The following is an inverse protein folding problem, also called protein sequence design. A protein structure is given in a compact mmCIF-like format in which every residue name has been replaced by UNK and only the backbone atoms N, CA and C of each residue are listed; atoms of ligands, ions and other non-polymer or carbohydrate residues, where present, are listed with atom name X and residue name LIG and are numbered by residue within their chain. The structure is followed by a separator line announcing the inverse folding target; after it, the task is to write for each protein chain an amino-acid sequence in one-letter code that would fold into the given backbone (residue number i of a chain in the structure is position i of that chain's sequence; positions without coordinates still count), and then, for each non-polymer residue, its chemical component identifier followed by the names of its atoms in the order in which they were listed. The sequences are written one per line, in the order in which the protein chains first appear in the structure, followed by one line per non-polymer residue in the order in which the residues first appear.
data_IF_326018487601
#
_entry.id   IF_326018487601
#
_cell.length_a   1.000
_cell.length_b   1.000
_cell.length_c   1.000
_cell.angle_alpha   90.00
_cell.angle_beta   90.00
_cell.angle_gamma   90.00
#
_symmetry.space_group_name_H-M   'P 1'
#
loop_
_entity.id
_entity.type
_entity.pdbx_description
1 polymer ?
#
# COMPACT_ATOMS: atom_id res chain seq x y z
N UNK A 1 -4.68 -14.72 -25.24
CA UNK A 1 -3.85 -14.29 -24.29
C UNK A 1 -4.59 -13.58 -22.75
N UNK A 2 -4.32 -14.13 -21.58
CA UNK A 2 -4.43 -13.50 -20.30
C UNK A 2 -4.01 -12.40 -20.09
N UNK A 3 -4.31 -11.26 -19.54
CA UNK A 3 -3.45 -9.95 -19.28
C UNK A 3 -2.64 -9.68 -18.12
N UNK A 4 -1.54 -9.62 -17.97
CA UNK A 4 -0.86 -9.68 -17.31
C UNK A 4 -1.17 -8.27 -16.33
N UNK A 5 -1.25 -8.51 -14.97
CA UNK A 5 -1.43 -7.60 -14.13
C UNK A 5 -0.66 -7.66 -13.01
N UNK A 6 0.33 -6.71 -12.41
CA UNK A 6 1.14 -6.18 -11.20
C UNK A 6 0.24 -5.67 -10.27
N UNK A 7 0.23 -6.57 -9.26
CA UNK A 7 0.02 -5.16 -7.93
C UNK A 7 1.03 -5.25 -6.84
N UNK A 8 1.12 -4.16 -6.43
CA UNK A 8 2.12 -3.41 -5.95
C UNK A 8 2.07 -2.76 -4.37
N UNK A 9 2.60 -3.67 -3.32
CA UNK A 9 1.84 -3.56 -1.87
C UNK A 9 3.01 -2.94 -1.15
N UNK A 10 3.48 -2.49 -0.08
CA UNK A 10 4.41 -2.22 0.62
C UNK A 10 4.62 -2.95 1.44
N UNK A 11 3.55 -3.85 2.50
CA UNK A 11 4.19 -4.60 2.85
C UNK A 11 2.70 -6.08 3.04
N UNK A 12 2.63 -7.32 3.37
CA UNK A 12 1.43 -8.22 3.35
C UNK A 12 1.28 -8.66 4.73
N UNK A 13 1.26 -7.43 5.22
CA UNK A 13 0.53 -7.86 6.69
C UNK A 13 -0.57 -7.59 7.25
N UNK A 14 -1.03 -7.96 8.60
CA UNK A 14 -2.43 -8.00 8.80
C UNK A 14 -2.89 -6.04 8.73
N UNK A 15 -2.97 -5.84 7.66
CA UNK A 15 -4.11 -4.28 7.80
C UNK A 15 -4.86 -4.29 7.11
N UNK A 16 -6.11 -2.60 7.29
CA UNK A 16 -6.61 -3.30 6.42
C UNK A 16 -7.04 -3.00 4.84
N UNK A 17 -5.78 -2.32 4.41
CA UNK A 17 -5.57 -2.24 2.81
C UNK A 17 -5.14 -3.87 2.30
N UNK A 18 -4.32 -4.46 3.18
CA UNK A 18 -3.57 -6.04 2.79
C UNK A 18 -4.92 -6.77 2.96
N UNK A 19 -5.54 -6.81 3.21
CA UNK A 19 -6.89 -7.54 3.76
C UNK A 19 -7.96 -6.93 2.52
N UNK A 20 -8.69 -5.69 1.97
CA UNK A 20 -8.64 -5.59 1.06
C UNK A 20 -8.46 -6.08 -0.47
N UNK A 21 -6.82 -5.95 -0.48
CA UNK A 21 -6.20 -6.59 -1.37
C UNK A 21 -6.40 -7.65 -1.52
N UNK A 22 -6.34 -8.38 -0.33
CA UNK A 22 -6.75 -9.71 -0.47
C UNK A 22 -8.06 -10.32 -0.83
N UNK A 23 -8.95 -9.74 -0.66
CA UNK A 23 -10.62 -9.84 -1.00
C UNK A 23 -10.71 -9.74 -2.84
N UNK A 24 -9.90 -8.20 -3.47
CA UNK A 24 -9.94 -7.86 -4.41
C UNK A 24 -9.09 -9.16 -5.52
N UNK A 25 -8.46 -9.79 -5.34
CA UNK A 25 -7.48 -10.84 -5.65
C UNK A 25 -7.84 -11.86 -5.32
N UNK A 26 -9.06 -12.42 -4.64
CA UNK A 26 -9.78 -13.51 -4.75
C UNK A 26 -11.15 -13.20 -5.41
N UNK A 27 -11.60 -12.05 -6.05
CA UNK A 27 -12.39 -11.61 -7.20
C UNK A 27 -11.68 -12.25 -8.46
N UNK A 28 -10.55 -11.51 -8.97
CA UNK A 28 -10.26 -11.32 -9.93
C UNK A 28 -9.48 -12.80 -10.11
N UNK A 29 -8.85 -13.74 -9.35
CA UNK A 29 -8.35 -14.59 -9.69
C UNK A 29 -9.25 -15.99 -9.75
N UNK A 30 -10.94 -15.55 -10.15
CA UNK A 30 -11.90 -16.66 -10.47
C UNK A 30 -11.95 -16.18 -11.98
N UNK A 31 -11.70 -14.81 -12.45
CA UNK A 31 -11.44 -14.60 -14.01
C UNK A 31 -10.73 -15.39 -14.56
N UNK A 32 -10.36 -16.14 -15.21
CA UNK A 32 -9.65 -16.68 -16.61
C UNK A 32 -8.98 -15.76 -17.36
N UNK A 33 -9.63 -14.60 -17.34
CA UNK A 33 -8.94 -13.42 -18.71
C UNK A 33 -7.36 -12.88 -17.96
N UNK A 34 -6.80 -12.82 -16.48
CA UNK A 34 -6.12 -12.49 -15.83
C UNK A 34 -4.95 -13.49 -15.30
N UNK A 35 -3.79 -12.74 -15.40
CA UNK A 35 -2.65 -13.37 -14.68
C UNK A 35 -1.83 -12.72 -13.88
N UNK A 36 -1.91 -12.82 -12.87
CA UNK A 36 -1.99 -12.04 -11.23
C UNK A 36 -0.51 -12.00 -10.99
N UNK A 37 -0.11 -10.76 -10.71
CA UNK A 37 1.41 -11.30 -10.37
C UNK A 37 1.53 -10.04 -8.53
N UNK A 38 2.31 -10.45 -7.84
CA UNK A 38 1.94 -9.59 -6.56
C UNK A 38 3.30 -9.15 -6.53
N UNK A 39 3.58 -8.28 -6.36
CA UNK A 39 5.14 -7.61 -5.76
C UNK A 39 4.94 -6.71 -4.22
N UNK A 40 5.50 -7.12 -3.34
CA UNK A 40 5.86 -6.72 -2.12
C UNK A 40 6.82 -5.89 -1.87
N UNK A 41 6.56 -4.72 -2.00
CA UNK A 41 7.69 -3.76 -1.48
C UNK A 41 9.49 -4.29 -0.46
N UNK A 42 8.63 -4.54 0.48
CA UNK A 42 9.62 -4.88 1.70
C UNK A 42 10.02 -6.77 1.93
N UNK A 43 9.18 -7.14 1.16
CA UNK A 43 9.66 -8.56 0.64
C UNK A 43 9.31 -9.40 1.80
N UNK A 44 8.23 -8.53 2.77
CA UNK A 44 7.50 -9.07 3.81
C UNK A 44 6.25 -9.20 4.53
N UNK A 45 5.94 -10.52 5.19
CA UNK A 45 4.31 -10.64 5.48
C UNK A 45 3.88 -11.87 6.18
N UNK A 46 3.05 -11.81 6.89
CA UNK A 46 2.41 -12.88 7.14
C UNK A 46 1.49 -13.65 6.66
N UNK A 47 0.88 -12.76 5.81
CA UNK A 47 -0.94 -13.17 5.22
C UNK A 47 -0.46 -13.78 3.91
N UNK A 48 0.95 -14.09 3.27
CA UNK A 48 1.40 -14.54 2.30
C UNK A 48 0.36 -15.59 2.00
N UNK A 49 0.25 -17.11 3.09
CA UNK A 49 -0.38 -18.27 2.82
C UNK A 49 -1.82 -17.58 2.82
N UNK A 50 -2.64 -16.54 2.60
CA UNK A 50 -3.94 -15.80 2.36
C UNK A 50 -4.04 -15.73 0.89
N UNK A 51 -2.93 -15.78 0.00
CA UNK A 51 -3.41 -15.45 -1.28
C UNK A 51 -4.54 -16.36 -2.12
N UNK A 52 -4.94 -16.34 -3.24
CA UNK A 52 -5.16 -16.82 -3.49
C UNK A 52 -4.32 -17.47 -4.72
N UNK A 53 -4.61 -19.07 -5.13
CA UNK A 53 -3.37 -19.84 -5.80
C UNK A 53 -3.19 -19.39 -7.20
N UNK A 54 -3.79 -18.81 -8.11
CA UNK A 54 -4.00 -18.01 -9.12
C UNK A 54 -2.87 -16.50 -9.08
N UNK A 55 -2.30 -15.90 -8.11
CA UNK A 55 -1.47 -15.30 -8.01
C UNK A 55 0.08 -15.63 -7.19
N UNK A 56 0.74 -14.60 -8.34
CA UNK A 56 1.91 -15.06 -8.50
C UNK A 56 2.77 -14.20 -7.44
N UNK A 57 3.33 -14.62 -6.39
CA UNK A 57 4.46 -13.10 -5.52
C UNK A 57 6.00 -13.21 -6.31
N UNK A 58 6.33 -12.17 -6.99
CA UNK A 58 7.38 -12.23 -7.84
C UNK A 58 8.51 -11.34 -7.36
N UNK A 59 8.51 -11.47 -5.89
CA UNK A 59 9.43 -11.44 -5.39
C UNK A 59 10.70 -12.21 -5.19
N UNK A 60 11.82 -12.58 -5.50
CA UNK A 60 12.73 -12.75 -5.49
C UNK A 60 13.40 -13.46 -3.55
N UNK A 61 13.08 -12.69 -3.03
CA UNK A 61 13.05 -13.12 -1.53
C UNK A 61 11.81 -12.60 -0.65
N UNK A 62 11.40 -13.67 0.22
CA UNK A 62 10.20 -13.18 0.25
C UNK A 62 10.22 -14.17 2.22
N UNK A 63 10.09 -13.20 3.24
CA UNK A 63 9.63 -13.88 4.19
C UNK A 63 8.66 -13.64 5.08
N UNK A 64 8.13 -14.93 5.67
CA UNK A 64 6.74 -14.77 6.46
C UNK A 64 6.69 -14.52 7.53
N UNK A 65 7.04 -12.98 7.69
CA UNK A 65 7.00 -12.45 9.10
C UNK A 65 6.10 -11.20 9.41
N UNK A 66 5.57 -11.02 10.61
CA UNK A 66 4.90 -9.74 10.45
C UNK A 66 5.84 -8.38 10.56
N UNK A 67 6.01 -7.23 10.10
CA UNK A 67 6.96 -6.42 10.63
C UNK A 67 6.56 -5.56 11.82
N UNK A 68 6.07 -6.57 12.76
CA UNK A 68 5.84 -6.04 14.40
C UNK A 68 6.46 -7.38 15.40
N UNK A 69 7.19 -8.35 14.52
CA UNK A 69 7.92 -9.39 14.99
C UNK A 69 9.72 -9.05 14.93
N UNK A 70 9.88 -9.52 15.85
CA UNK A 70 11.34 -9.04 15.82
C UNK A 70 12.31 -9.34 14.93
N UNK A 71 12.07 -10.81 14.23
CA UNK A 71 12.93 -10.36 12.85
C UNK A 71 12.62 -10.49 11.72
N UNK A 72 11.02 -9.73 11.65
CA UNK A 72 10.57 -8.95 10.83
C UNK A 72 10.97 -7.89 10.42
N UNK A 73 11.03 -6.79 11.89
CA UNK A 73 12.31 -5.66 12.19
C UNK A 73 13.40 -5.52 12.03
N UNK A 74 13.87 -6.84 11.79
CA UNK A 74 15.68 -7.02 11.58
C UNK A 74 15.44 -6.98 10.29
N UNK A 75 14.79 -7.50 9.21
CA UNK A 75 14.28 -7.84 7.80
C UNK A 75 14.36 -6.29 7.40
N UNK A 76 13.21 -5.80 7.89
CA UNK A 76 12.78 -4.49 7.46
C UNK A 76 14.39 -3.47 7.69
N UNK A 77 15.14 -3.81 8.79
CA UNK A 77 15.90 -2.29 8.39
C UNK A 77 17.25 -3.16 7.42
N UNK A 78 17.31 -4.36 7.15
CA UNK A 78 17.83 -5.10 5.83
C UNK A 78 17.66 -4.61 4.70
N UNK A 79 16.25 -4.53 4.62
CA UNK A 79 15.87 -3.83 3.20
C UNK A 79 15.98 -2.55 2.96
N UNK A 80 15.84 -1.93 4.15
CA UNK A 80 16.47 -0.44 4.06
C UNK A 80 17.75 -0.09 3.78
N UNK A 81 18.84 -0.82 4.46
CA UNK A 81 20.10 -0.78 4.28
C UNK A 81 20.52 -1.12 3.06
N UNK A 82 20.15 -2.53 2.49
CA UNK A 82 20.27 -2.71 0.90
C UNK A 82 19.72 -1.43 0.22
N UNK A 83 18.19 -1.26 0.29
CA UNK A 83 17.90 0.31 -0.64
C UNK A 83 18.85 1.23 -0.52
N UNK A 84 19.29 1.18 0.37
CA UNK A 84 20.23 2.93 0.62
C UNK A 84 21.53 2.10 0.02
N UNK A 85 22.07 1.20 -0.30
CA UNK A 85 23.55 1.06 -0.77
C UNK A 85 23.53 0.89 -2.36
N UNK A 86 22.18 0.27 -2.71
CA UNK A 86 22.12 0.21 -4.09
C UNK A 86 22.17 1.36 -4.87
N UNK A 87 22.00 1.39 -6.29
CA UNK A 87 21.89 2.36 -7.23
C UNK A 87 21.96 4.21 -6.84
N UNK A 88 23.32 4.13 -5.94
CA UNK A 88 23.54 5.70 -5.97
C UNK A 88 23.09 6.49 -5.02
N UNK A 89 21.91 5.29 -3.85
CA UNK A 89 20.76 5.99 -3.39
C UNK A 89 21.23 6.63 -2.44
N UNK A 90 22.65 6.37 -1.95
CA UNK A 90 22.61 7.19 -0.72
C UNK A 90 23.39 8.52 -1.05
N UNK A 91 23.76 8.94 -1.91
CA UNK A 91 23.64 10.40 -2.72
C UNK A 91 22.77 10.92 -2.84
N UNK A 92 21.99 10.25 -3.67
CA UNK A 92 20.13 10.96 -3.82
C UNK A 92 19.48 11.09 -2.27
N UNK A 93 19.66 10.26 -1.33
CA UNK A 93 19.39 10.27 -0.29
C UNK A 93 19.79 11.38 0.61
N UNK A 94 21.02 11.59 0.67
CA UNK A 94 21.54 12.96 1.25
C UNK A 94 20.82 14.31 0.42
N UNK A 95 20.94 14.26 -0.65
CA UNK A 95 19.90 15.53 -1.40
C UNK A 95 18.72 15.09 -0.84
N UNK A 96 17.91 14.58 -0.97
CA UNK A 96 16.47 14.10 -0.39
C UNK A 96 16.89 14.88 1.33
N UNK A 97 17.34 14.35 2.03
CA UNK A 97 17.82 14.75 3.47
C UNK A 97 17.48 16.22 3.36
N UNK A 98 18.61 16.86 2.62
CA UNK A 98 18.48 17.99 2.78
C UNK A 98 17.63 19.06 2.38
N UNK A 99 16.81 18.60 1.23
CA UNK A 99 15.38 19.17 0.64
C UNK A 99 14.29 18.84 1.50
N UNK A 100 13.93 18.02 2.37
CA UNK A 100 12.81 17.28 3.24
C UNK A 100 13.34 18.17 5.20
N UNK A 101 14.81 18.47 5.48
CA UNK A 101 15.40 19.10 6.13
C UNK A 101 14.64 20.75 6.05
N UNK A 102 14.88 21.67 4.94
CA UNK A 102 14.02 22.51 4.60
C UNK A 102 13.16 22.77 4.94
N UNK A 103 11.88 21.56 3.93
CA UNK A 103 10.65 21.66 4.20
C UNK A 103 9.93 21.69 5.83
N UNK A 104 10.62 20.75 6.16
CA UNK A 104 9.95 20.32 7.98
C UNK A 104 10.63 21.51 8.45
N UNK A 105 11.54 22.19 8.51
CA UNK A 105 11.74 23.59 8.95
C UNK A 105 10.71 24.47 8.91
N UNK A 106 10.22 24.50 7.39
CA UNK A 106 9.32 25.55 7.04
C UNK A 106 7.87 25.39 7.67
N UNK A 107 7.44 23.68 7.24
CA UNK A 107 5.94 23.76 7.39
C UNK A 107 6.22 22.88 9.27
N UNK A 108 7.01 23.13 10.03
CA UNK A 108 6.65 22.65 11.44
C UNK A 108 6.47 21.18 11.31
N UNK A 109 6.30 19.91 10.30
CA UNK A 109 6.04 19.04 10.12
C UNK A 109 7.32 17.51 9.97
N UNK A 110 7.63 17.01 10.89
CA UNK A 110 8.15 16.01 10.79
C UNK A 110 8.09 14.29 10.18
N UNK A 111 8.40 13.95 8.79
CA UNK A 111 7.73 12.89 8.44
C UNK A 111 9.18 12.16 7.86
N UNK A 112 9.91 11.92 8.56
CA UNK A 112 11.17 10.83 8.16
C UNK A 112 10.55 9.67 7.58
N UNK A 113 9.18 8.94 7.81
CA UNK A 113 8.93 7.62 7.17
C UNK A 113 8.38 7.70 5.61
N UNK A 114 8.33 9.09 5.58
CA UNK A 114 7.54 9.10 3.54
C UNK A 114 9.27 9.09 2.63
N UNK A 115 10.06 9.53 3.31
CA UNK A 115 11.42 9.81 2.45
C UNK A 115 11.91 8.39 2.63
N UNK A 116 11.38 7.74 3.21
CA UNK A 116 12.38 6.71 3.66
C UNK A 116 11.54 5.32 2.80
N UNK A 117 10.41 5.48 1.94
CA UNK A 117 9.42 4.78 1.24
C UNK A 117 10.05 5.52 0.11
N UNK A 118 9.82 6.47 -0.35
CA UNK A 118 11.10 6.40 -1.80
C UNK A 118 12.12 6.26 -1.26
N UNK A 119 13.43 5.93 -0.97
CA UNK A 119 14.44 5.08 -1.09
C UNK A 119 14.21 3.70 -0.93
N UNK A 120 13.40 3.29 -0.64
CA UNK A 120 12.92 2.03 -0.74
C UNK A 120 12.39 1.21 -1.93
N UNK A 121 12.10 2.53 -2.39
CA UNK A 121 11.24 1.75 -3.86
C UNK A 121 12.44 2.34 -4.97
N UNK A 122 13.05 3.25 -4.43
CA UNK A 122 13.93 3.22 -5.50
C UNK A 122 15.11 2.46 -5.62
N UNK A 123 15.30 1.60 -4.27
CA UNK A 123 16.57 0.70 -4.33
C UNK A 123 15.65 -0.72 -3.96
N UNK A 124 14.27 -1.34 -4.15
CA UNK A 124 13.94 -2.15 -4.47
C UNK A 124 14.36 -2.83 -6.00
N UNK A 125 13.89 -4.23 -5.97
CA UNK A 125 14.16 -5.52 -7.29
C UNK A 125 13.42 -4.45 -8.52
N UNK A 126 14.23 -4.40 -9.77
CA UNK A 126 13.34 -4.54 -10.69
C UNK A 126 12.70 -5.61 -11.25
N UNK A 127 11.30 -5.28 -11.92
CA UNK A 127 10.83 -6.27 -12.93
C UNK A 127 10.85 -6.46 -13.97
N UNK A 128 11.50 -7.29 -14.47
CA UNK A 128 11.73 -7.01 -16.19
C UNK A 128 10.82 -7.07 -17.40
N UNK A 129 9.66 -7.55 -16.77
CA UNK A 129 8.22 -7.64 -17.47
C UNK A 129 7.18 -6.35 -17.79
N UNK A 130 6.82 -6.46 -18.88
CA UNK A 130 6.32 -5.72 -19.16
C UNK A 130 4.28 -5.88 -18.76
N UNK A 131 3.70 -5.26 -18.11
CA UNK A 131 2.43 -6.06 -17.50
C UNK A 131 1.35 -4.70 -18.43
N UNK A 132 0.27 -5.16 -18.57
CA UNK A 132 -0.89 -4.70 -19.15
C UNK A 132 -1.19 -3.45 -18.43
N UNK A 133 -1.47 -3.94 -16.81
CA UNK A 133 -1.59 -2.51 -15.74
C UNK A 133 -0.70 -2.98 -14.97
N UNK A 134 -0.27 -2.29 -14.44
CA UNK A 134 0.46 -2.06 -13.07
C UNK A 134 -0.52 -1.23 -12.16
N UNK A 135 -0.71 -1.81 -10.50
CA UNK A 135 -1.51 -1.22 -9.51
C UNK A 135 -0.65 -0.84 -8.41
N UNK A 136 -0.72 0.29 -8.22
CA UNK A 136 -0.51 0.38 -6.68
C UNK A 136 -1.06 0.64 -5.86
N UNK A 137 -1.30 -0.67 -5.10
CA UNK A 137 -2.23 -1.15 -4.29
C UNK A 137 -2.50 -0.24 -2.73
N UNK A 138 -1.18 0.96 -2.74
CA UNK A 138 -0.65 1.44 -1.38
C UNK A 138 -0.53 3.30 -1.74
N UNK A 139 -0.61 4.54 -1.08
CA UNK A 139 0.38 5.41 -1.48
C UNK A 139 1.56 5.00 -0.76
N UNK A 140 2.36 6.35 -1.40
CA UNK A 140 3.77 6.28 -1.06
C UNK A 140 5.09 5.31 -1.77
N UNK A 141 5.45 4.06 -0.88
CA UNK A 141 6.11 3.32 -1.45
C UNK A 141 5.83 2.30 -2.78
N UNK A 142 5.02 2.22 -2.74
CA UNK A 142 3.65 1.52 -3.89
C UNK A 142 3.79 2.22 -4.89
N UNK A 143 2.69 3.38 -4.57
CA UNK A 143 3.25 4.50 -5.47
C UNK A 143 4.18 4.86 -6.32
N UNK A 144 5.43 5.10 -5.85
CA UNK A 144 6.75 5.49 -6.35
C UNK A 144 7.60 4.21 -7.21
N UNK A 145 7.07 3.52 -6.66
CA UNK A 145 7.58 2.01 -7.63
C UNK A 145 7.08 1.80 -8.74
N UNK A 146 5.63 1.89 -8.35
CA UNK A 146 5.26 1.64 -10.05
C UNK A 146 5.33 2.46 -10.54
N UNK A 147 5.10 4.24 -10.37
CA UNK A 147 5.67 5.17 -11.45
C UNK A 147 6.35 5.21 -11.90
N UNK A 148 7.71 4.97 -11.43
CA UNK A 148 9.09 5.59 -11.47
C UNK A 148 9.77 4.25 -11.57
N UNK A 149 9.53 2.69 -11.60
CA UNK A 149 10.45 1.65 -12.03
C UNK A 149 9.62 0.18 -12.55
N UNK A 150 8.05 0.98 -12.62
CA UNK A 150 7.37 -0.87 -13.59
C UNK A 150 7.04 -0.29 -15.07
N UNK A 151 7.33 -0.94 -16.13
CA UNK A 151 6.95 -1.22 -17.48
C UNK A 151 5.82 -1.58 -17.48
N UNK A 152 4.77 -0.55 -17.41
CA UNK A 152 3.13 -1.04 -17.66
C UNK A 152 2.31 0.06 -18.87
N UNK A 153 1.30 -0.95 -19.94
CA UNK A 153 0.82 -0.36 -20.86
C UNK A 153 -0.44 1.13 -20.18
N UNK A 154 -0.52 0.31 -18.53
CA UNK A 154 -1.64 1.60 -17.90
C UNK A 154 -1.42 0.90 -16.54
N UNK A 155 -1.36 2.24 -15.68
CA UNK A 155 -0.72 2.59 -14.56
C UNK A 155 -2.28 2.81 -13.45
N UNK A 156 -2.39 2.71 -12.34
CA UNK A 156 -3.36 2.96 -11.45
C UNK A 156 -2.80 2.99 -9.97
N UNK A 157 -3.02 3.67 -9.27
CA UNK A 157 -3.05 4.04 -7.72
C UNK A 157 -4.50 4.15 -6.91
N UNK A 158 -3.90 3.25 -5.63
CA UNK A 158 -4.73 3.32 -4.70
C UNK A 158 -4.55 4.13 -3.93
N UNK A 159 -5.46 5.40 -2.53
CA UNK A 159 -5.32 6.16 -1.99
C UNK A 159 -6.38 5.36 -0.67
N UNK A 160 -5.85 4.71 0.10
CA UNK A 160 -6.61 4.12 1.22
C UNK A 160 -6.64 5.30 2.39
N UNK A 161 -5.98 6.36 3.11
CA UNK A 161 -5.61 7.59 3.80
C UNK A 161 -6.28 8.50 3.33
N UNK A 162 -6.40 9.79 4.46
CA UNK A 162 -6.64 11.15 4.12
C UNK A 162 -5.42 11.20 3.76
N UNK A 163 -4.84 12.14 2.37
CA UNK A 163 -3.88 12.94 1.82
C UNK A 163 -3.27 13.54 2.53
N UNK A 164 -3.69 14.34 3.11
CA UNK A 164 -3.86 15.86 3.90
C UNK A 164 -3.05 15.84 5.30
N UNK A 165 -3.57 14.96 5.76
CA UNK A 165 -3.93 14.13 6.68
C UNK A 165 -2.41 13.48 7.32
N UNK A 166 -2.16 13.10 6.40
CA UNK A 166 -1.01 11.54 6.37
C UNK A 166 0.02 12.42 5.95
N UNK A 167 0.17 13.73 5.92
CA UNK A 167 1.60 14.89 5.30
C UNK A 167 2.18 13.90 4.55
N UNK A 168 1.49 13.86 3.08
CA UNK A 168 2.07 13.54 1.88
C UNK A 168 2.15 14.82 1.46
N UNK A 169 2.77 15.13 0.34
CA UNK A 169 3.01 16.37 -0.38
C UNK A 169 3.54 16.47 -1.81
N UNK A 170 3.50 17.00 -2.87
CA UNK A 170 3.90 17.02 -4.46
C UNK A 170 5.55 16.72 -4.46
N UNK A 171 5.36 17.34 -3.34
CA UNK A 171 7.24 17.59 -3.43
C UNK A 171 7.94 16.42 -2.53
N UNK A 172 7.25 15.68 -2.00
CA UNK A 172 7.38 14.28 -1.22
C UNK A 172 7.46 13.48 -2.70
N UNK A 173 6.19 13.33 -2.98
CA UNK A 173 5.91 12.54 -3.84
C UNK A 173 6.18 12.70 -5.02
N UNK A 174 7.22 13.99 -5.89
CA UNK A 174 7.87 14.23 -7.13
C UNK A 174 6.27 13.82 -8.36
N UNK A 175 5.28 14.56 -8.12
CA UNK A 175 4.45 14.27 -8.98
C UNK A 175 4.06 13.00 -9.11
N UNK A 176 4.28 12.16 -8.27
CA UNK A 176 4.31 10.54 -9.16
C UNK A 176 2.90 10.44 -9.70
N UNK A 177 1.75 10.62 -8.98
CA UNK A 177 0.18 10.27 -9.38
C UNK A 177 0.08 10.88 -11.04
N UNK A 178 0.90 11.91 -11.29
CA UNK A 178 0.75 12.47 -12.89
C UNK A 178 1.15 10.93 -13.55
N UNK A 179 1.53 10.12 -13.27
CA UNK A 179 2.33 9.26 -13.98
C UNK A 179 1.19 7.92 -14.44
N UNK A 180 -0.17 8.04 -13.53
CA UNK A 180 -1.06 7.35 -13.86
C UNK A 180 -2.18 7.82 -14.31
N UNK A 181 -2.73 6.35 -15.21
CA UNK A 181 -3.57 6.44 -15.99
C UNK A 181 -5.07 6.73 -15.37
N UNK A 182 -5.40 6.21 -13.94
CA UNK A 182 -6.23 5.88 -12.95
C UNK A 182 -5.75 6.08 -11.44
N UNK A 183 -6.56 7.15 -10.81
CA UNK A 183 -6.34 7.15 -9.37
C UNK A 183 -7.60 6.93 -8.64
N UNK A 184 -7.49 5.89 -7.89
CA UNK A 184 -8.47 5.59 -6.83
C UNK A 184 -8.19 5.39 -5.56
N UNK A 185 -9.40 6.71 -5.34
CA UNK A 185 -9.58 7.04 -3.45
C UNK A 185 -10.53 6.02 -3.12
N UNK A 186 -10.45 5.55 -1.21
CA UNK A 186 -11.53 4.68 -1.29
C UNK A 186 -12.84 5.12 -0.86
N UNK A 187 -12.96 6.29 -0.59
CA UNK A 187 -13.80 6.92 0.01
C UNK A 187 -13.80 8.77 -0.72
N UNK A 188 -15.05 9.08 -0.67
CA UNK A 188 -15.36 10.59 -1.17
C UNK A 188 -14.48 11.47 -0.43
N UNK A 189 -14.11 11.30 0.70
CA UNK A 189 -13.48 12.23 1.76
C UNK A 189 -12.05 12.09 1.08
N UNK A 190 -11.60 10.46 0.58
CA UNK A 190 -10.40 10.73 0.33
C UNK A 190 -9.82 11.32 -1.38
N UNK A 191 -11.26 10.92 -2.12
CA UNK A 191 -11.07 11.90 -3.34
C UNK A 191 -11.00 13.48 -3.07
N UNK A 192 -11.76 13.95 -2.15
CA UNK A 192 -11.82 15.44 -1.75
C UNK A 192 -10.08 15.90 -1.69
N UNK A 193 -9.64 15.50 -0.46
CA UNK A 193 -8.68 15.34 0.36
C UNK A 193 -7.11 14.98 -1.15
N UNK A 194 -7.33 14.23 -1.76
CA UNK A 194 -6.22 13.97 -2.50
C UNK A 194 -6.14 15.01 -3.66
N UNK A 195 -7.24 15.16 -4.42
CA UNK A 195 -7.83 16.58 -5.12
C UNK A 195 -7.50 17.97 -4.89
N UNK A 196 -7.28 17.92 -3.22
CA UNK A 196 -6.75 19.61 -3.12
C UNK A 196 -5.11 19.31 -3.18
N UNK A 197 -4.57 18.65 -2.96
CA UNK A 197 -3.21 18.40 -3.82
C UNK A 197 -3.18 18.25 -5.06
N UNK A 198 -3.65 16.87 -5.79
CA UNK A 198 -3.51 16.86 -7.27
C UNK A 198 -4.86 17.70 -7.94
N UNK A 199 -4.89 18.74 -8.19
CA UNK A 199 -6.30 18.96 -8.89
C UNK A 199 -6.71 18.55 -10.31
N UNK A 200 -5.39 18.67 -11.23
CA UNK A 200 -5.72 17.98 -12.39
C UNK A 200 -5.50 16.99 -12.69
N UNK A 201 -5.74 15.85 -11.19
CA UNK A 201 -5.36 14.42 -12.09
C UNK A 201 -7.37 14.06 -11.41
N UNK A 202 -7.98 15.22 -11.89
CA UNK A 202 -9.62 14.80 -11.47
C UNK A 202 -10.25 14.62 -12.65
N UNK A 203 -9.51 14.15 -13.69
CA UNK A 203 -10.41 13.54 -15.21
C UNK A 203 -10.24 12.30 -14.72
N UNK A 204 -9.45 11.63 -14.12
CA UNK A 204 -8.76 10.18 -13.73
C UNK A 204 -8.99 9.73 -12.86
N UNK A 205 -9.41 10.39 -11.46
CA UNK A 205 -9.94 10.08 -10.36
C UNK A 205 -10.97 9.20 -10.43
N UNK A 206 -11.43 8.32 -9.26
CA UNK A 206 -12.70 7.80 -9.17
C UNK A 206 -12.56 6.76 -7.86
N UNK A 207 -14.04 7.37 -7.15
CA UNK A 207 -14.08 6.82 -5.87
C UNK A 207 -14.17 5.24 -6.04
N UNK A 208 -13.28 3.99 -5.67
CA UNK A 208 -13.59 2.55 -5.44
C UNK A 208 -13.45 2.50 -3.88
N UNK A 209 -14.88 1.78 -4.03
CA UNK A 209 -15.00 1.31 -1.92
C UNK A 209 -13.97 -0.27 -2.16
N UNK A 210 -13.63 -0.77 -1.45
CA UNK A 210 -13.27 -1.58 -0.75
C UNK A 210 -14.21 -2.91 -1.24
N UNK A 211 -13.73 -4.06 -1.66
CA UNK A 211 -14.23 -5.16 -2.23
C UNK A 211 -13.84 -5.99 -0.39
N UNK A 212 -15.63 -6.15 0.22
CA UNK A 212 -15.94 -6.78 1.31
C UNK A 212 -16.60 -8.20 1.26
N UNK A 213 -16.25 -9.11 1.57
CA UNK A 213 -16.48 -10.61 1.71
C UNK A 213 -17.74 -10.77 2.95
N UNK A 214 -18.85 -10.58 2.23
CA UNK A 214 -20.18 -10.23 3.00
C UNK A 214 -20.40 -12.25 3.64
N UNK A 215 -20.39 -12.94 3.05
CA UNK A 215 -20.64 -14.34 3.39
C UNK A 215 -19.37 -15.05 4.20
N UNK A 216 -18.22 -14.39 4.37
CA UNK A 216 -17.13 -14.75 5.38
C UNK A 216 -17.56 -14.01 6.99
N UNK A 217 -18.11 -12.77 6.69
CA UNK A 217 -18.54 -11.57 7.83
C UNK A 217 -19.86 -13.09 8.43
N UNK A 218 -21.05 -12.76 7.39
CA UNK A 218 -22.09 -13.65 7.97
C UNK A 218 -21.57 -15.22 8.96
N UNK A 219 -20.68 -15.58 7.62
CA UNK A 219 -20.08 -17.24 8.62
C UNK A 219 -19.92 -16.79 9.66
N UNK A 220 -18.69 -15.87 9.96
CA UNK A 220 -17.82 -15.45 11.51
C UNK A 220 -18.66 -15.60 12.35
N UNK A 221 -19.65 -14.28 12.34
CA UNK A 221 -20.54 -14.24 13.02
C UNK A 221 -22.09 -15.11 13.55
N UNK A 222 -21.79 -15.96 12.77
CA UNK A 222 -22.60 -17.28 13.36
C UNK A 222 -21.60 -18.56 14.22
N UNK A 223 -20.38 -17.92 14.05
CA UNK A 223 -19.49 -19.31 14.67
C UNK A 223 -19.77 -18.71 15.93
N UNK A 224 -19.67 -20.09 17.14
CA UNK A 224 -19.70 -19.80 18.52
C UNK A 224 -18.68 -18.82 19.35
N UNK A 225 -19.23 -17.55 20.00
CA UNK A 225 -18.45 -16.43 20.84
C UNK A 225 -18.96 -15.43 20.74
N UNK A 226 -18.78 -14.41 21.37
CA UNK A 226 -19.43 -13.67 22.55
C UNK A 226 -19.28 -13.01 23.75
N UNK A 227 -19.89 -12.38 24.39
CA UNK A 227 -19.81 -11.87 25.82
C UNK A 227 -20.61 -13.47 26.75
N UNK A 228 -19.74 -13.66 27.30
CA UNK A 228 -19.96 -14.92 28.33
C UNK A 228 -20.73 -14.60 29.93
N UNK A 229 -21.29 -13.58 30.25
CA UNK A 229 -21.83 -12.74 30.88
C UNK A 229 -23.34 -12.65 30.94
N UNK A 230 -24.13 -12.68 32.26
CA UNK A 230 -25.68 -12.53 32.07
C UNK A 230 -26.16 -10.74 32.16
N UNK A 231 -25.35 -9.76 30.79
CA UNK A 231 -25.68 -8.44 30.99
C UNK A 231 -26.91 -8.86 29.79
N UNK A 232 -28.33 -7.98 30.36
CA UNK A 232 -29.37 -7.34 29.99
C UNK A 232 -29.36 -5.66 29.56
N UNK A 233 -28.22 -5.58 29.25
CA UNK A 233 -28.29 -4.06 28.90
C UNK A 233 -27.43 -3.75 27.23
N UNK A 234 -27.99 -2.51 26.54
CA UNK A 234 -27.09 -1.96 25.43
C UNK A 234 -25.64 -2.79 25.47
N UNK A 235 -25.34 -3.47 24.88
CA UNK A 235 -23.55 -3.37 24.78
C UNK A 235 -23.25 -2.47 23.75
N UNK A 236 -22.55 -1.62 23.85
CA UNK A 236 -20.85 -0.82 22.97
C UNK A 236 -19.45 -1.64 22.52
N UNK A 237 -19.54 -2.09 21.78
CA UNK A 237 -18.15 -2.43 21.29
C UNK A 237 -17.69 -1.79 20.16
N UNK A 238 -15.81 -1.06 20.71
CA UNK A 238 -14.73 -0.40 19.86
C UNK A 238 -14.45 -1.12 19.50
N UNK A 239 -14.06 -1.21 17.90
CA UNK A 239 -12.38 -2.08 18.21
C UNK A 239 -11.67 -1.17 17.26
N UNK A 240 -10.60 -0.91 17.58
CA UNK A 240 -9.87 -0.02 16.77
C UNK A 240 -8.29 -0.20 17.59
N UNK A 241 -7.13 0.77 17.13
CA UNK A 241 -6.02 0.82 17.82
C UNK A 241 -6.03 2.35 17.97
N UNK A 242 -5.34 1.83 19.63
CA UNK A 242 -5.73 3.58 20.26
C UNK A 242 -4.29 4.63 19.84
N UNK A 243 -4.81 5.47 18.63
CA UNK A 243 -4.18 6.45 17.87
C UNK A 243 -4.73 7.43 17.68
N UNK A 244 -4.22 8.48 17.76
CA UNK A 244 -4.95 9.68 17.38
C UNK A 244 -5.62 9.77 15.81
N UNK A 245 -5.32 8.82 15.01
CA UNK A 245 -6.26 8.69 13.61
C UNK A 245 -7.15 7.85 14.15
N UNK A 246 -7.64 7.49 15.09
CA UNK A 246 -9.03 6.63 15.32
C UNK A 246 -9.56 7.07 17.02
N UNK A 247 -9.23 8.37 17.13
CA UNK A 247 -9.89 9.16 18.18
C UNK A 247 -10.58 9.93 17.72
#
# INVERSE_FOLDING_TARGET
MRKKILFVINTLSRAGAEMALLELLRKLDKEDTYELSLFVLMGQGEMIDQLPPGVHVVNERYIRTSVLEENGKKQMYRTIRHAAAVHGNALRLSVYMIRALGYMIKTKRIQPDKLLWRMIADGAERQNETYDLAVAYLEGGSAYYVADHVNAKKKAAFIHIDYTQAGYTRQLDRDCYTKFDAVFPIGENGEKKFLEVYPECKSYTHVFHNVINQDMIRRKAKSYGGFSDNYDGIRILTVGRLTPQKS
#
